data_IF_648515703164
#
_entry.id   IF_648515703164
#
_cell.length_a   1.000
_cell.length_b   1.000
_cell.length_c   1.000
_cell.angle_alpha   90.00
_cell.angle_beta   90.00
_cell.angle_gamma   90.00
#
_symmetry.space_group_name_H-M   'P 1'
#
loop_
_entity.id
_entity.type
_entity.pdbx_description
1 polymer ?
#
# COMPACT_ATOMS: atom_id res chain seq x y z
N UNK A 1 7.38 -12.09 -55.36
CA UNK A 1 6.02 -11.55 -54.93
C UNK A 1 5.17 -12.54 -54.02
N UNK A 2 5.12 -13.69 -54.22
CA UNK A 2 4.00 -15.02 -53.54
C UNK A 2 4.48 -15.18 -52.24
N UNK A 3 5.67 -15.16 -51.91
CA UNK A 3 6.24 -15.09 -50.53
C UNK A 3 5.97 -13.66 -49.83
N UNK A 4 5.91 -12.30 -50.47
CA UNK A 4 5.90 -11.18 -49.51
C UNK A 4 4.08 -11.09 -49.07
N UNK A 5 3.54 -11.78 -50.63
CA UNK A 5 1.97 -11.37 -50.74
C UNK A 5 1.93 -12.53 -49.06
N UNK A 6 2.26 -13.89 -49.25
CA UNK A 6 1.93 -14.54 -47.78
C UNK A 6 2.80 -14.01 -46.80
N UNK A 7 3.73 -13.27 -46.43
CA UNK A 7 4.39 -12.98 -45.21
C UNK A 7 3.27 -11.61 -44.58
N UNK A 8 2.50 -10.61 -45.59
CA UNK A 8 2.10 -9.68 -45.65
C UNK A 8 0.19 -10.21 -45.19
N UNK A 9 -0.28 -11.17 -45.65
CA UNK A 9 -1.41 -12.13 -45.20
C UNK A 9 -1.30 -12.79 -43.91
N UNK A 10 0.11 -13.32 -43.15
CA UNK A 10 0.23 -13.70 -42.21
C UNK A 10 -0.03 -12.95 -41.29
N UNK A 11 0.83 -11.64 -41.13
CA UNK A 11 0.91 -10.18 -40.63
C UNK A 11 -0.54 -9.65 -40.00
N UNK A 12 -1.34 -9.55 -41.55
CA UNK A 12 -2.43 -9.04 -41.13
C UNK A 12 -3.66 -10.22 -40.20
N UNK A 13 -3.43 -11.09 -40.68
CA UNK A 13 -4.13 -12.29 -40.04
C UNK A 13 -4.06 -12.29 -38.47
N UNK A 14 -2.62 -12.20 -38.08
CA UNK A 14 -2.31 -12.16 -36.77
C UNK A 14 -2.56 -10.59 -36.13
N UNK A 15 -3.06 -9.42 -36.60
CA UNK A 15 -3.26 -8.18 -36.43
C UNK A 15 -4.38 -8.41 -35.98
N UNK A 16 -5.27 -9.04 -36.50
CA UNK A 16 -6.63 -9.34 -36.61
C UNK A 16 -7.06 -10.02 -35.34
N UNK A 17 -5.89 -11.19 -35.17
CA UNK A 17 -6.50 -11.65 -33.79
C UNK A 17 -6.05 -11.48 -32.26
N UNK A 18 -5.08 -10.09 -32.77
CA UNK A 18 -4.94 -9.25 -31.50
C UNK A 18 -5.77 -8.01 -31.41
N UNK A 19 -6.67 -7.76 -32.39
CA UNK A 19 -7.63 -6.43 -32.26
C UNK A 19 -8.81 -7.68 -32.03
N UNK A 20 -9.16 -8.84 -32.72
CA UNK A 20 -10.73 -9.47 -32.22
C UNK A 20 -10.57 -9.43 -30.60
N UNK A 21 -9.65 -10.63 -30.02
CA UNK A 21 -9.08 -11.00 -28.75
C UNK A 21 -9.31 -9.49 -27.63
N UNK A 22 -8.92 -8.02 -28.80
CA UNK A 22 -8.93 -7.19 -27.38
C UNK A 22 -10.26 -6.53 -27.52
N UNK A 23 -11.50 -6.80 -28.35
CA UNK A 23 -12.40 -6.07 -28.83
C UNK A 23 -13.30 -7.02 -27.95
N UNK A 24 -13.20 -8.42 -27.87
CA UNK A 24 -14.05 -9.36 -26.97
C UNK A 24 -13.83 -8.93 -25.63
N UNK A 25 -12.29 -8.08 -25.18
CA UNK A 25 -11.92 -8.35 -23.28
C UNK A 25 -13.17 -7.18 -23.17
N UNK A 26 -12.80 -6.02 -24.44
CA UNK A 26 -13.64 -4.68 -24.25
C UNK A 26 -15.11 -4.69 -24.05
N UNK A 27 -15.61 -5.47 -24.79
CA UNK A 27 -16.66 -6.15 -24.66
C UNK A 27 -17.40 -6.60 -23.62
N UNK A 28 -16.59 -7.08 -22.56
CA UNK A 28 -17.43 -7.76 -21.18
C UNK A 28 -17.09 -7.32 -20.21
N UNK A 29 -16.57 -5.27 -20.40
CA UNK A 29 -16.39 -4.97 -19.15
C UNK A 29 -17.96 -4.38 -18.49
N UNK A 30 -17.53 -4.83 -17.49
CA UNK A 30 -18.49 -4.32 -16.47
C UNK A 30 -19.09 -3.17 -17.05
N UNK A 31 -20.44 -3.05 -17.24
CA UNK A 31 -20.91 -1.61 -17.31
C UNK A 31 -21.52 -1.07 -15.65
N UNK A 32 -21.58 0.02 -15.25
CA UNK A 32 -21.81 0.63 -14.02
C UNK A 32 -23.18 0.36 -14.13
N UNK A 33 -23.76 -0.63 -13.02
CA UNK A 33 -25.31 -1.13 -13.04
C UNK A 33 -26.11 -0.09 -11.99
N UNK A 34 -25.74 0.52 -11.02
CA UNK A 34 -26.23 1.03 -9.86
C UNK A 34 -25.93 2.62 -10.22
N UNK A 35 -27.18 3.61 -9.33
CA UNK A 35 -27.30 4.95 -9.15
C UNK A 35 -26.55 4.84 -8.12
N UNK A 36 -25.54 5.85 -7.51
CA UNK A 36 -24.55 5.88 -6.00
C UNK A 36 -25.66 6.49 -5.21
N UNK A 37 -25.96 5.88 -3.74
CA UNK A 37 -26.65 6.29 -2.65
C UNK A 37 -26.21 7.49 -2.55
N UNK A 38 -26.97 8.68 -2.19
CA UNK A 38 -26.86 10.31 -1.90
C UNK A 38 -26.46 10.35 -0.66
N UNK A 39 -24.92 10.43 -0.14
CA UNK A 39 -25.59 11.00 1.63
C UNK A 39 -25.28 12.16 1.70
N UNK A 40 -26.42 12.64 2.70
CA UNK A 40 -26.86 14.08 2.68
C UNK A 40 -25.84 14.78 3.01
N UNK A 41 -25.79 15.90 2.51
CA UNK A 41 -24.62 17.20 2.97
C UNK A 41 -24.45 17.75 4.76
N UNK A 42 -25.30 17.42 5.29
CA UNK A 42 -25.21 17.33 6.55
C UNK A 42 -24.56 16.12 7.22
N UNK A 43 -25.01 15.12 6.80
CA UNK A 43 -24.02 14.12 7.25
C UNK A 43 -22.88 13.97 6.63
N UNK A 44 -22.53 14.73 5.31
CA UNK A 44 -21.15 14.67 5.18
C UNK A 44 -20.13 15.89 5.70
N UNK A 45 -21.22 16.98 6.56
CA UNK A 45 -20.21 17.87 6.73
C UNK A 45 -20.24 17.28 8.83
N UNK A 46 -20.64 16.52 9.18
CA UNK A 46 -21.21 16.29 10.26
C UNK A 46 -20.00 14.67 10.81
N UNK A 47 -19.82 14.28 9.28
CA UNK A 47 -18.04 13.32 9.60
C UNK A 47 -16.88 14.16 9.68
N UNK A 48 -17.04 15.22 8.68
CA UNK A 48 -15.86 15.68 8.64
C UNK A 48 -15.35 16.45 9.87
N UNK A 49 -16.99 17.08 10.69
CA UNK A 49 -16.62 17.73 11.80
C UNK A 49 -15.89 16.94 12.84
N UNK A 50 -16.12 15.49 12.83
CA UNK A 50 -15.85 14.37 14.04
C UNK A 50 -14.59 14.22 13.22
N UNK A 51 -14.21 14.00 12.53
CA UNK A 51 -12.55 13.64 11.76
C UNK A 51 -11.72 14.18 12.20
N UNK A 52 -12.60 16.20 11.67
CA UNK A 52 -11.45 17.25 12.47
C UNK A 52 -11.25 17.30 14.09
N UNK A 53 -11.59 16.51 15.05
CA UNK A 53 -11.40 16.48 16.27
C UNK A 53 -10.47 15.34 16.07
N UNK A 54 -10.41 14.51 15.21
CA UNK A 54 -8.88 13.27 15.45
C UNK A 54 -7.77 13.98 14.72
N UNK A 55 -8.22 14.92 13.75
CA UNK A 55 -7.10 15.62 12.73
C UNK A 55 -5.95 16.66 13.65
N UNK A 56 -7.11 17.24 14.55
CA UNK A 56 -6.27 18.24 15.28
C UNK A 56 -5.28 17.25 17.33
N UNK A 57 -5.83 15.93 16.79
CA UNK A 57 -4.08 15.46 17.95
C UNK A 57 -3.03 15.53 16.89
N UNK A 58 -2.25 15.89 17.73
CA UNK A 58 -0.98 15.78 16.65
C UNK A 58 -0.32 14.54 17.31
N UNK A 59 -0.84 13.21 16.47
CA UNK A 59 -0.34 11.45 16.82
C UNK A 59 0.94 11.69 15.97
N UNK A 60 2.33 12.37 15.84
CA UNK A 60 3.43 12.10 15.73
C UNK A 60 4.21 11.38 15.82
N UNK A 61 4.76 9.90 15.14
CA UNK A 61 5.51 9.04 15.41
C UNK A 61 6.76 9.38 15.25
N UNK A 62 7.83 9.08 16.03
CA UNK A 62 9.29 9.40 16.37
C UNK A 62 9.88 7.92 16.38
N UNK A 63 10.90 7.65 15.79
CA UNK A 63 11.78 6.24 16.30
C UNK A 63 12.33 6.70 17.39
N UNK A 64 12.21 5.64 18.08
CA UNK A 64 13.16 5.67 19.35
C UNK A 64 12.31 6.67 20.61
N UNK A 65 11.44 7.42 20.24
CA UNK A 65 10.56 8.15 21.67
C UNK A 65 9.22 7.82 21.50
N UNK A 66 9.02 7.63 21.94
CA UNK A 66 7.17 7.77 22.55
C UNK A 66 6.93 9.03 23.47
N UNK A 67 5.65 10.37 22.92
CA UNK A 67 5.21 11.04 23.63
C UNK A 67 3.44 10.62 23.55
N UNK A 68 3.40 10.60 25.25
CA UNK A 68 1.42 9.98 24.73
C UNK A 68 0.55 11.23 25.09
N UNK A 69 1.45 12.31 25.22
CA UNK A 69 0.51 13.64 25.23
C UNK A 69 -0.53 13.69 24.38
N UNK A 70 -0.40 13.46 23.35
CA UNK A 70 -0.98 13.73 21.70
C UNK A 70 -2.27 12.58 21.37
N UNK A 71 -1.26 11.82 21.79
CA UNK A 71 -1.93 10.03 21.75
C UNK A 71 -3.08 9.49 22.36
N UNK A 72 -2.90 10.17 24.25
CA UNK A 72 -3.75 10.54 25.19
C UNK A 72 -4.98 11.37 24.45
N UNK A 73 -4.57 12.49 24.04
CA UNK A 73 -5.83 13.30 23.79
C UNK A 73 -7.01 12.59 22.57
N UNK A 74 -5.84 12.11 21.74
CA UNK A 74 -6.72 11.10 20.36
C UNK A 74 -7.64 9.82 21.23
N UNK A 75 -7.02 9.00 21.97
CA UNK A 75 -7.91 9.01 22.69
C UNK A 75 -9.39 8.63 23.26
N UNK A 76 -8.64 9.63 24.41
CA UNK A 76 -9.94 10.72 24.79
C UNK A 76 -11.26 11.12 24.06
N UNK A 77 -10.54 11.59 22.50
CA UNK A 77 -11.59 12.15 21.36
C UNK A 77 -12.40 11.30 21.02
N UNK A 78 -11.89 9.83 20.78
CA UNK A 78 -12.24 8.55 20.23
C UNK A 78 -13.24 8.27 20.89
N UNK A 79 -13.39 7.99 22.04
CA UNK A 79 -14.11 7.59 23.55
C UNK A 79 -15.44 8.54 22.82
N UNK A 80 -15.06 10.09 23.23
CA UNK A 80 -15.98 11.09 23.27
C UNK A 80 -16.42 10.52 21.89
N UNK A 81 -16.08 10.39 20.99
CA UNK A 81 -16.96 10.30 19.33
C UNK A 81 -17.75 8.77 18.96
N UNK A 82 -17.54 7.91 20.21
CA UNK A 82 -17.99 6.55 19.43
C UNK A 82 -17.60 5.81 21.07
N UNK A 83 -19.19 6.62 21.66
CA UNK A 83 -19.44 5.63 22.92
C UNK A 83 -20.16 4.61 23.18
N UNK A 84 -20.69 4.18 22.02
CA UNK A 84 -21.32 2.64 21.75
C UNK A 84 -20.54 1.96 21.65
N UNK A 85 -19.31 2.06 20.48
CA UNK A 85 -18.45 1.56 20.51
C UNK A 85 -17.38 0.71 21.87
N UNK A 86 -17.34 2.05 22.41
CA UNK A 86 -16.62 1.75 23.67
C UNK A 86 -17.10 0.82 24.56
N UNK A 87 -18.65 0.72 24.39
CA UNK A 87 -19.44 0.35 25.71
C UNK A 87 -19.86 -1.17 25.58
N UNK A 88 -19.75 -1.38 23.98
CA UNK A 88 -19.75 -2.78 23.56
C UNK A 88 -18.73 -3.59 22.70
N UNK A 89 -17.79 -2.86 22.85
CA UNK A 89 -16.36 -3.55 21.90
C UNK A 89 -15.11 -4.06 23.43
N UNK A 90 -15.18 -5.11 23.31
CA UNK A 90 -13.72 -5.59 23.98
C UNK A 90 -12.41 -5.00 23.38
N UNK A 91 -11.83 -3.74 24.59
CA UNK A 91 -10.35 -3.47 24.01
C UNK A 91 -9.22 -3.74 24.31
N UNK A 92 -8.57 -4.28 24.05
CA UNK A 92 -7.12 -4.47 23.99
C UNK A 92 -6.29 -3.35 24.00
N UNK A 93 -5.04 -3.56 24.42
CA UNK A 93 -3.79 -2.48 23.93
C UNK A 93 -2.69 -3.15 24.12
N UNK A 94 -1.90 -3.16 22.77
CA UNK A 94 -0.50 -3.84 23.07
C UNK A 94 0.37 -2.39 22.50
N UNK A 95 1.66 -2.85 23.23
CA UNK A 95 3.17 -2.12 23.24
C UNK A 95 2.39 -0.71 23.93
N UNK A 96 3.24 0.44 23.33
CA UNK A 96 2.21 2.03 24.13
C UNK A 96 1.03 2.06 23.76
N UNK A 97 0.56 1.93 22.55
CA UNK A 97 -0.65 2.53 22.41
C UNK A 97 -1.54 1.70 20.80
N UNK A 98 -0.73 0.34 20.81
CA UNK A 98 -2.00 -0.12 19.74
C UNK A 98 -3.17 -0.63 20.09
N UNK A 99 -4.18 -0.29 19.54
CA UNK A 99 -5.55 -0.74 19.69
C UNK A 99 -6.03 -1.52 19.40
N UNK A 100 -6.74 -2.44 19.63
CA UNK A 100 -7.64 -4.03 19.35
C UNK A 100 -8.70 -4.09 19.63
N UNK A 101 -9.77 -3.76 19.28
CA UNK A 101 -11.32 -3.46 19.37
C UNK A 101 -11.75 -5.17 19.07
N UNK A 102 -12.65 -5.59 19.68
CA UNK A 102 -13.46 -7.07 19.47
C UNK A 102 -14.30 -6.38 19.51
N UNK A 103 -15.35 -7.02 18.41
CA UNK A 103 -17.02 -6.92 18.51
C UNK A 103 -17.80 -8.62 18.31
N UNK A 104 -18.21 -9.36 18.96
CA UNK A 104 -18.41 -10.57 19.24
C UNK A 104 -19.80 -10.58 18.06
N UNK A 105 -19.77 -11.48 16.92
CA UNK A 105 -20.70 -11.96 16.14
C UNK A 105 -21.76 -13.29 16.42
N UNK A 106 -22.78 -13.11 15.80
CA UNK A 106 -23.14 -14.71 15.90
C UNK A 106 -22.23 -16.01 15.79
N UNK A 107 -21.74 -16.00 15.30
CA UNK A 107 -20.40 -17.16 14.79
C UNK A 107 -19.32 -16.87 15.67
N UNK A 108 -19.05 -17.68 16.61
CA UNK A 108 -17.40 -16.88 17.63
C UNK A 108 -16.54 -17.57 17.03
N UNK A 109 -16.28 -18.43 16.18
CA UNK A 109 -15.26 -19.47 15.65
C UNK A 109 -14.90 -18.45 14.46
N UNK A 110 -15.26 -17.62 13.90
CA UNK A 110 -14.78 -16.71 13.12
C UNK A 110 -14.77 -15.47 12.91
N UNK A 111 -13.36 -15.36 12.84
CA UNK A 111 -12.70 -13.40 12.63
C UNK A 111 -12.79 -13.03 11.25
N UNK A 112 -12.83 -11.42 10.97
CA UNK A 112 -12.71 -10.95 10.37
C UNK A 112 -11.77 -9.83 10.89
N UNK A 113 -10.69 -8.61 10.58
CA UNK A 113 -10.11 -7.73 10.95
C UNK A 113 -9.96 -6.09 9.84
N UNK A 114 -10.31 -5.45 10.43
CA UNK A 114 -10.34 -4.39 9.63
C UNK A 114 -9.10 -3.37 10.76
N UNK A 115 -8.47 -2.77 9.40
CA UNK A 115 -7.14 -2.26 10.22
C UNK A 115 -6.76 -0.82 8.75
N UNK A 116 -6.33 0.08 10.21
CA UNK A 116 -5.72 1.31 9.95
C UNK A 116 -4.68 2.03 11.39
N UNK A 117 -3.52 3.14 10.82
CA UNK A 117 -3.11 3.51 12.17
C UNK A 117 -3.52 4.95 12.33
N UNK A 118 -2.99 4.92 13.31
CA UNK A 118 -3.39 6.75 13.87
C UNK A 118 -2.39 7.78 14.70
N UNK A 119 -1.28 6.84 14.28
CA UNK A 119 -0.25 8.32 13.99
C UNK A 119 0.14 8.50 12.35
N UNK A 120 0.81 9.59 12.75
CA UNK A 120 1.37 10.18 11.36
C UNK A 120 2.63 11.09 10.98
N UNK A 121 3.22 10.94 10.12
CA UNK A 121 4.18 11.43 9.67
C UNK A 121 4.29 13.21 10.56
N UNK A 122 5.60 13.82 10.63
CA UNK A 122 5.68 15.11 11.36
C UNK A 122 5.39 15.81 9.69
N UNK A 123 4.78 16.94 9.91
CA UNK A 123 3.89 17.97 8.93
C UNK A 123 5.46 19.03 8.94
N UNK A 124 5.71 18.86 7.23
CA UNK A 124 6.70 19.90 7.40
C UNK A 124 6.99 20.01 6.00
N UNK A 125 7.43 21.82 5.51
CA UNK A 125 6.96 22.61 4.82
C UNK A 125 6.04 23.33 4.56
N UNK A 126 5.47 24.25 3.83
CA UNK A 126 4.91 25.43 3.88
C UNK A 126 3.29 25.01 3.38
N UNK A 127 2.44 25.07 3.91
CA UNK A 127 0.69 24.24 4.19
C UNK A 127 0.06 25.70 3.79
N UNK A 128 -1.46 25.73 2.73
CA UNK A 128 -2.34 26.51 2.71
C UNK A 128 -3.03 27.02 3.75
N UNK A 129 -2.77 25.85 4.74
CA UNK A 129 -3.75 26.03 6.01
C UNK A 129 -3.22 24.99 7.29
N UNK A 130 -3.63 25.65 8.58
CA UNK A 130 -2.69 24.92 9.81
C UNK A 130 -2.46 23.20 9.39
N UNK A 131 -1.55 22.70 9.98
CA UNK A 131 -1.05 21.32 9.50
C UNK A 131 -1.57 20.23 10.02
N UNK A 132 -2.27 20.58 10.95
CA UNK A 132 -3.35 19.73 11.85
C UNK A 132 -4.64 20.80 12.45
N UNK A 133 -5.00 21.05 11.32
CA UNK A 133 -6.80 22.29 11.74
C UNK A 133 -7.86 21.12 11.66
N UNK A 134 -7.92 20.43 10.95
CA UNK A 134 -8.85 19.91 10.54
C UNK A 134 -10.22 20.33 10.47
N UNK A 135 -9.81 21.38 9.43
CA UNK A 135 -11.62 21.99 9.60
C UNK A 135 -11.15 21.83 7.88
N UNK A 136 -13.11 22.34 7.19
CA UNK A 136 -12.97 22.26 6.11
C UNK A 136 -12.93 23.83 5.28
N UNK A 137 -12.21 23.57 4.21
CA UNK A 137 -12.06 24.98 3.25
C UNK A 137 -12.82 23.91 2.57
N UNK A 138 -14.02 24.93 1.06
CA UNK A 138 -14.88 24.31 0.66
C UNK A 138 -15.79 23.02 0.50
N UNK A 139 -14.84 22.05 -0.06
CA UNK A 139 -15.80 20.79 0.22
C UNK A 139 -15.01 19.90 0.51
N UNK A 140 -13.21 20.19 1.32
CA UNK A 140 -12.14 19.02 1.69
C UNK A 140 -11.84 19.58 2.52
N UNK A 141 -11.77 18.58 3.49
CA UNK A 141 -11.11 18.77 5.08
C UNK A 141 -9.24 18.53 5.27
N UNK A 142 -9.07 19.69 5.97
CA UNK A 142 -7.56 19.90 5.99
C UNK A 142 -6.95 19.58 6.84
N UNK A 143 -5.75 18.88 6.77
CA UNK A 143 -4.43 18.18 7.84
C UNK A 143 -3.60 17.21 7.78
N UNK A 144 -2.69 17.12 8.12
CA UNK A 144 -1.78 15.54 8.06
C UNK A 144 -2.92 14.64 9.11
N UNK A 145 -2.65 13.48 7.93
CA UNK A 145 -3.58 12.08 8.56
C UNK A 145 -4.94 12.36 7.86
N UNK A 146 -5.36 13.20 7.25
CA UNK A 146 -6.41 13.25 6.21
C UNK A 146 -6.81 12.21 5.13
N UNK A 147 -5.68 11.74 4.32
CA UNK A 147 -5.19 10.42 3.59
C UNK A 147 -4.53 9.55 4.27
N UNK A 148 -3.33 9.83 5.25
CA UNK A 148 -2.62 9.04 5.68
C UNK A 148 -2.89 8.79 6.92
N UNK A 149 -3.22 8.15 7.89
CA UNK A 149 -4.99 7.13 7.60
C UNK A 149 -5.65 7.49 8.30
N UNK A 150 -6.28 8.90 9.18
CA UNK A 150 -7.13 9.02 9.86
C UNK A 150 -8.45 9.17 9.24
N UNK A 151 -8.63 9.10 7.97
CA UNK A 151 -9.92 9.14 7.29
C UNK A 151 -10.75 7.74 7.80
N UNK A 152 -9.47 6.82 7.26
CA UNK A 152 -10.02 5.26 7.22
C UNK A 152 -10.40 4.67 8.69
N UNK A 153 -9.41 5.02 10.05
CA UNK A 153 -10.08 4.66 11.38
C UNK A 153 -11.21 5.58 11.42
N UNK A 154 -11.18 6.90 11.30
CA UNK A 154 -12.88 7.64 11.68
C UNK A 154 -13.76 6.92 11.09
N UNK A 155 -13.51 6.32 9.09
CA UNK A 155 -14.47 5.42 9.11
C UNK A 155 -15.19 3.83 9.29
N UNK A 156 -14.21 3.84 9.96
CA UNK A 156 -14.18 2.53 10.54
C UNK A 156 -14.93 2.10 12.23
N UNK A 157 -14.60 2.94 12.65
CA UNK A 157 -15.06 3.79 13.80
C UNK A 157 -16.56 4.02 13.80
N UNK A 158 -17.23 4.71 13.15
CA UNK A 158 -17.92 5.56 12.73
C UNK A 158 -18.94 4.66 12.54
N UNK A 159 -18.87 3.55 11.40
CA UNK A 159 -19.26 2.44 10.46
C UNK A 159 -19.90 1.61 11.94
N UNK A 160 -19.02 1.31 12.59
CA UNK A 160 -19.05 0.34 13.51
C UNK A 160 -20.02 0.70 14.98
N UNK A 161 -19.78 2.31 14.93
CA UNK A 161 -20.33 3.15 15.79
C UNK A 161 -22.15 3.19 15.73
N UNK A 162 -22.36 3.53 14.37
CA UNK A 162 -23.81 3.42 13.67
C UNK A 162 -24.40 2.27 13.88
N UNK A 163 -23.59 1.15 13.49
CA UNK A 163 -24.25 -0.50 13.13
C UNK A 163 -24.45 -0.88 14.80
N UNK A 164 -23.45 -0.65 16.15
CA UNK A 164 -23.87 -1.47 17.12
C UNK A 164 -24.84 -0.38 18.13
N UNK A 165 -25.21 1.08 17.25
CA UNK A 165 -26.34 1.85 17.76
C UNK A 165 -27.75 1.36 17.21
N UNK A 166 -27.71 0.93 16.12
CA UNK A 166 -28.74 0.62 15.20
C UNK A 166 -29.13 -1.24 15.86
N UNK A 167 -28.30 -2.05 17.37
CA UNK A 167 -28.67 -2.85 17.93
C UNK A 167 -28.05 -4.05 16.80
N UNK A 168 -26.90 -3.65 15.45
CA UNK A 168 -26.72 -4.62 14.62
C UNK A 168 -25.87 -5.63 15.28
N UNK A 169 -25.86 -7.32 14.96
CA UNK A 169 -25.12 -8.18 15.32
C UNK A 169 -24.16 -8.78 14.19
N UNK A 170 -23.07 -8.03 14.16
CA UNK A 170 -22.37 -9.12 12.65
C UNK A 170 -22.31 -10.71 12.73
N UNK A 171 -22.52 -11.40 11.73
CA UNK A 171 -22.39 -12.93 11.33
C UNK A 171 -21.11 -13.20 11.94
N UNK A 172 -19.97 -12.78 11.84
CA UNK A 172 -18.72 -13.15 12.23
C UNK A 172 -18.39 -11.67 13.70
N UNK A 173 -17.20 -12.92 14.52
CA UNK A 173 -16.79 -11.28 15.32
C UNK A 173 -15.97 -10.44 14.20
N UNK A 174 -16.38 -9.52 14.38
CA UNK A 174 -15.38 -8.44 13.85
C UNK A 174 -14.57 -7.40 14.72
N UNK A 175 -13.44 -7.39 13.95
CA UNK A 175 -12.26 -6.85 15.19
C UNK A 175 -11.24 -5.94 14.25
N UNK A 176 -11.23 -4.73 14.97
CA UNK A 176 -10.03 -3.31 14.34
C UNK A 176 -9.21 -3.02 15.18
N UNK A 177 -7.99 -3.32 14.68
CA UNK A 177 -6.70 -2.72 14.93
C UNK A 177 -6.28 -1.70 14.28
N UNK A 178 -5.80 -0.55 15.21
CA UNK A 178 -5.24 0.64 14.67
C UNK A 178 -3.79 0.87 16.37
N UNK A 179 -2.65 1.11 14.91
CA UNK A 179 -0.94 1.24 15.64
C UNK A 179 -0.94 2.46 15.88
N UNK A 180 -0.14 2.79 16.81
CA UNK A 180 0.63 4.19 17.15
C UNK A 180 1.62 4.25 16.57
N UNK A 181 2.35 3.42 15.45
CA UNK A 181 3.59 3.42 15.37
C UNK A 181 3.93 2.86 13.86
N UNK A 182 3.35 2.71 12.96
CA UNK A 182 3.06 2.47 11.61
C UNK A 182 4.02 3.33 10.54
N UNK A 183 3.99 4.61 10.89
CA UNK A 183 4.67 4.91 10.16
C UNK A 183 6.64 5.04 10.24
N UNK A 184 6.89 4.65 11.44
CA UNK A 184 8.01 4.15 12.03
C UNK A 184 8.47 2.81 11.91
N UNK A 185 7.73 2.02 11.44
CA UNK A 185 7.81 0.19 11.60
C UNK A 185 7.82 0.00 12.67
N UNK A 186 6.81 0.70 13.40
CA UNK A 186 7.00 -0.14 15.02
C UNK A 186 6.70 -1.64 15.57
N UNK A 187 5.86 -1.67 16.53
CA UNK A 187 6.24 -3.42 16.88
C UNK A 187 4.57 -3.43 17.52
N UNK A 188 4.00 -2.29 17.59
CA UNK A 188 2.33 -1.97 17.91
C UNK A 188 1.79 -3.57 17.54
N UNK A 189 1.13 -3.57 15.94
CA UNK A 189 0.54 -5.13 15.05
C UNK A 189 0.84 -6.00 15.12
N UNK A 190 2.68 -6.16 15.51
CA UNK A 190 3.85 -7.51 15.76
C UNK A 190 2.88 -7.69 17.26
N UNK A 191 3.14 -7.05 17.99
CA UNK A 191 2.77 -7.93 19.11
C UNK A 191 1.37 -7.86 19.77
N UNK A 192 0.42 -7.35 18.50
CA UNK A 192 -0.75 -7.88 18.46
C UNK A 192 -0.98 -9.73 18.08
N UNK A 193 -0.08 -9.27 17.01
CA UNK A 193 -0.26 -11.00 16.15
C UNK A 193 0.48 -11.86 16.92
N UNK A 194 1.89 -11.64 17.64
CA UNK A 194 2.23 -12.60 18.69
C UNK A 194 1.23 -13.44 19.80
N UNK A 195 0.54 -12.10 20.37
CA UNK A 195 -1.26 -12.60 20.72
C UNK A 195 -1.93 -13.19 20.39
N UNK A 196 -2.22 -13.17 18.64
CA UNK A 196 -3.30 -13.83 18.28
C UNK A 196 -2.69 -15.29 18.27
N UNK A 197 -1.78 -15.47 17.67
CA UNK A 197 -0.82 -16.87 17.64
C UNK A 197 -0.95 -17.73 18.60
N UNK A 198 -0.55 -17.13 20.17
CA UNK A 198 -0.31 -17.47 21.29
C UNK A 198 -1.89 -17.79 21.46
N UNK A 199 -3.16 -17.27 21.13
CA UNK A 199 -4.27 -17.64 21.54
C UNK A 199 -5.28 -18.70 20.45
N UNK A 200 -4.32 -18.57 19.70
CA UNK A 200 -5.29 -19.79 18.42
C UNK A 200 -5.83 -18.80 17.50
N UNK A 201 -6.08 -17.47 17.59
CA UNK A 201 -6.87 -16.63 16.71
C UNK A 201 -6.13 -16.67 15.39
N UNK A 202 -7.04 -16.99 14.43
CA UNK A 202 -7.04 -16.59 12.57
C UNK A 202 -8.32 -15.94 12.23
N UNK A 203 -7.88 -15.44 11.48
CA UNK A 203 -8.42 -14.45 10.48
C UNK A 203 -8.75 -14.93 9.23
N UNK A 204 -10.56 -14.96 8.86
CA UNK A 204 -10.62 -15.51 7.23
C UNK A 204 -10.14 -14.46 6.41
N UNK A 205 -10.06 -12.92 7.23
CA UNK A 205 -10.09 -11.64 6.13
C UNK A 205 -9.27 -10.50 6.83
N UNK A 206 -8.52 -10.15 6.77
CA UNK A 206 -7.81 -8.71 6.83
C UNK A 206 -7.70 -7.80 5.61
N UNK A 207 -8.53 -6.51 6.15
CA UNK A 207 -8.54 -5.95 5.46
C UNK A 207 -7.88 -4.26 6.21
N UNK A 208 -6.85 -4.20 5.71
CA UNK A 208 -5.78 -2.86 5.80
C UNK A 208 -6.25 -1.86 4.96
N UNK A 209 -5.55 -0.43 5.30
CA UNK A 209 -5.44 0.88 4.90
C UNK A 209 -4.46 0.60 3.47
N UNK A 210 -3.94 1.45 2.66
CA UNK A 210 -2.79 1.29 1.88
C UNK A 210 -3.57 0.71 -0.05
N UNK A 211 -3.45 1.72 -0.54
CA UNK A 211 -4.32 1.38 -1.46
C UNK A 211 -5.16 2.86 -1.96
N UNK A 212 -6.34 2.80 -2.54
CA UNK A 212 -7.46 3.44 -2.75
C UNK A 212 -7.69 3.91 -3.71
N UNK A 213 -8.90 4.69 -3.91
CA UNK A 213 -9.99 5.01 -4.93
C UNK A 213 -9.00 6.36 -5.90
N UNK A 214 -7.82 6.35 -6.91
CA UNK A 214 -7.72 7.06 -8.11
C UNK A 214 -7.60 7.30 -9.16
N UNK A 215 -7.08 8.20 -9.91
CA UNK A 215 -6.93 8.93 -11.27
C UNK A 215 -6.74 7.41 -11.85
N UNK A 216 -7.18 7.02 -13.05
CA UNK A 216 -6.28 5.90 -13.99
C UNK A 216 -4.76 6.38 -14.40
N UNK A 217 -3.76 5.62 -13.34
CA UNK A 217 -2.56 5.32 -13.57
C UNK A 217 -1.65 5.16 -14.93
N UNK A 218 -2.70 4.98 -15.79
CA UNK A 218 -2.26 5.11 -17.39
C UNK A 218 -3.06 6.26 -18.42
N UNK A 219 -3.91 7.31 -17.43
CA UNK A 219 -4.06 8.32 -17.77
C UNK A 219 -5.63 7.95 -18.52
N UNK A 220 -6.44 9.55 -19.00
CA UNK A 220 -7.85 9.11 -19.08
C UNK A 220 -8.56 9.45 -17.33
N UNK A 221 -9.25 10.53 -17.43
CA UNK A 221 -9.76 10.86 -16.49
C UNK A 221 -11.48 10.46 -15.99
N UNK A 222 -11.53 9.02 -16.13
CA UNK A 222 -12.67 8.09 -16.30
C UNK A 222 -12.16 6.31 -16.67
N UNK A 223 -12.85 5.11 -15.92
CA UNK A 223 -13.32 5.43 -14.56
C UNK A 223 -12.41 5.66 -13.80
N UNK A 224 -12.33 6.02 -12.43
CA UNK A 224 -11.50 5.68 -11.27
C UNK A 224 -10.89 4.59 -11.22
N UNK A 225 -9.96 4.28 -10.75
CA UNK A 225 -9.21 2.76 -10.29
C UNK A 225 -9.36 2.49 -8.46
N UNK A 226 -10.20 1.56 -8.22
CA UNK A 226 -9.88 1.28 -6.88
C UNK A 226 -8.68 0.37 -7.24
N UNK A 227 -8.00 0.29 -6.64
CA UNK A 227 -6.18 -0.49 -6.30
C UNK A 227 -6.28 -0.95 -5.08
N UNK A 228 -7.14 -2.16 -4.95
CA UNK A 228 -6.94 -3.39 -4.08
C UNK A 228 -5.60 -3.93 -4.01
N UNK A 229 -4.17 -3.83 -3.28
CA UNK A 229 -2.71 -4.48 -2.78
C UNK A 229 -2.98 -5.81 -2.33
N UNK A 230 -2.85 -7.09 -3.36
CA UNK A 230 -2.98 -7.95 -2.86
C UNK A 230 -1.46 -8.68 -2.12
N UNK A 231 -0.34 -7.39 -2.14
CA UNK A 231 1.18 -7.68 -2.17
C UNK A 231 1.37 -6.14 -1.68
N UNK A 232 2.80 -6.52 -1.44
CA UNK A 232 3.83 -5.17 -1.03
C UNK A 232 4.99 -5.64 -0.75
N UNK A 233 5.51 -4.98 -1.31
CA UNK A 233 7.14 -4.93 -1.73
C UNK A 233 7.83 -5.42 -0.24
N UNK A 234 8.67 -6.34 0.19
CA UNK A 234 9.24 -6.69 1.38
C UNK A 234 10.59 -5.29 1.58
N UNK A 235 11.39 -5.49 2.76
CA UNK A 235 12.36 -4.51 3.37
C UNK A 235 13.71 -5.24 3.79
N UNK A 236 14.62 -4.76 2.80
CA UNK A 236 16.27 -5.84 2.98
C UNK A 236 17.17 -4.13 3.68
N UNK A 237 17.48 -4.29 4.55
CA UNK A 237 18.85 -3.06 4.37
C UNK A 237 20.04 -3.98 4.78
N UNK A 238 21.38 -3.29 4.00
CA UNK A 238 22.74 -3.72 4.23
C UNK A 238 23.70 -3.07 4.47
N UNK A 239 24.37 -3.11 5.35
CA UNK A 239 26.05 -1.88 5.19
C UNK A 239 26.76 -2.95 4.70
N UNK A 240 27.62 -1.91 3.52
CA UNK A 240 28.73 -2.07 2.79
C UNK A 240 29.61 -1.37 3.36
N UNK A 241 30.55 -2.47 3.59
CA UNK A 241 31.62 -1.44 4.07
C UNK A 241 33.34 -1.76 3.22
N UNK A 242 33.86 -0.62 2.81
CA UNK A 242 34.90 -0.29 1.99
C UNK A 242 36.11 -0.45 2.92
N UNK A 243 37.35 -1.03 3.01
CA UNK A 243 38.31 -0.79 3.67
C UNK A 243 39.67 -0.49 2.65
N UNK A 244 40.41 0.69 2.90
CA UNK A 244 41.17 1.07 2.50
C UNK A 244 42.85 0.50 3.00
N UNK A 245 43.56 -0.65 2.01
CA UNK A 245 44.24 -1.42 2.01
C UNK A 245 45.52 -0.65 2.11
N UNK A 246 46.52 -0.94 3.03
CA UNK A 246 48.11 -0.70 3.21
C UNK A 246 48.49 -0.39 2.08
N UNK A 247 48.80 0.81 1.82
CA UNK A 247 49.37 1.09 0.33
C UNK A 247 50.56 1.87 0.68
N UNK A 248 52.03 0.64 1.24
CA UNK A 248 52.86 0.91 1.58
C UNK A 248 53.68 1.62 -0.04
N UNK A 249 53.76 2.78 -0.25
CA UNK A 249 54.28 3.11 -1.79
C UNK A 249 54.11 2.87 -2.71
N UNK A 250 52.70 3.56 -3.28
CA UNK A 250 52.67 4.25 -4.89
C UNK A 250 50.89 3.86 -4.54
N UNK A 251 50.07 4.00 -5.38
CA UNK A 251 48.76 4.10 -5.28
C UNK A 251 47.69 3.19 -4.53
N UNK A 252 47.67 3.86 -3.26
CA UNK A 252 46.28 3.18 -2.45
C UNK A 252 45.08 3.26 -3.20
N UNK A 253 44.30 2.85 -3.70
CA UNK A 253 42.77 3.14 -3.99
C UNK A 253 42.07 3.40 -2.85
N UNK A 254 41.72 4.50 -2.37
CA UNK A 254 40.60 5.55 -1.28
C UNK A 254 39.67 4.07 -1.49
N UNK A 255 39.32 3.91 0.14
CA UNK A 255 38.23 3.66 0.53
C UNK A 255 37.14 4.31 -0.14
N UNK A 256 36.97 5.26 -0.40
CA UNK A 256 35.75 5.91 -0.80
C UNK A 256 35.75 6.11 -2.64
N UNK A 257 36.69 5.50 -3.21
CA UNK A 257 36.61 5.14 -4.55
C UNK A 257 36.44 3.88 -4.58
N UNK A 258 36.63 3.09 -4.09
CA UNK A 258 36.21 1.49 -3.88
C UNK A 258 34.64 1.41 -3.57
N UNK A 259 33.75 2.06 -2.70
CA UNK A 259 32.93 2.37 -2.81
C UNK A 259 31.76 3.21 -3.79
N UNK A 260 32.55 4.43 -4.73
CA UNK A 260 31.92 4.91 -5.41
C UNK A 260 31.31 4.01 -6.74
N UNK A 261 33.07 3.28 -6.96
CA UNK A 261 32.64 2.06 -8.05
C UNK A 261 32.03 0.96 -7.57
N UNK A 262 31.71 0.51 -6.58
CA UNK A 262 30.83 -0.72 -6.42
C UNK A 262 29.24 0.01 -6.26
N UNK A 263 29.18 1.04 -6.16
CA UNK A 263 27.47 1.69 -5.96
C UNK A 263 27.48 1.31 -7.66
N UNK A 264 28.41 2.17 -8.05
CA UNK A 264 27.98 2.29 -9.85
C UNK A 264 28.24 1.28 -10.66
N UNK A 265 28.82 0.10 -10.21
CA UNK A 265 28.51 -1.42 -10.99
C UNK A 265 27.08 -1.95 -10.00
N UNK A 266 27.02 -1.68 -9.17
CA UNK A 266 25.45 -2.23 -8.57
C UNK A 266 24.35 -1.51 -9.55
N UNK A 267 24.06 -0.01 -9.68
CA UNK A 267 23.38 0.55 -10.34
C UNK A 267 23.49 0.64 -11.78
N UNK A 268 24.80 -0.17 -12.45
CA UNK A 268 24.46 -0.02 -14.45
C UNK A 268 24.17 -1.56 -14.32
N UNK A 269 24.48 -2.73 -13.56
CA UNK A 269 24.36 -3.92 -13.44
C UNK A 269 22.92 -4.55 -13.89
N UNK A 270 22.70 -6.02 -14.27
CA UNK A 270 21.40 -6.09 -14.68
C UNK A 270 21.02 -7.74 -13.56
N UNK A 271 21.59 -6.85 -12.06
CA UNK A 271 21.54 -8.73 -11.11
C UNK A 271 19.89 -8.29 -10.93
N UNK A 272 18.99 -7.36 -10.40
CA UNK A 272 17.78 -7.47 -10.60
C UNK A 272 16.94 -8.20 -11.47
N UNK A 273 15.97 -8.63 -11.53
CA UNK A 273 14.98 -9.85 -12.27
C UNK A 273 13.95 -8.22 -12.36
N UNK A 274 13.50 -8.17 -14.11
CA UNK A 274 12.16 -8.20 -14.13
C UNK A 274 11.14 -8.70 -14.87
N UNK A 275 10.02 -8.62 -13.90
CA UNK A 275 8.77 -9.75 -14.62
C UNK A 275 7.65 -8.95 -14.27
N UNK A 276 7.05 -9.49 -14.73
CA UNK A 276 5.34 -9.51 -15.04
C UNK A 276 5.19 -10.05 -13.29
N UNK A 277 4.80 -10.24 -12.30
CA UNK A 277 3.86 -10.74 -11.34
C UNK A 277 3.07 -10.91 -11.54
N UNK A 278 2.23 -12.00 -10.48
CA UNK A 278 0.57 -12.60 -10.96
C UNK A 278 -0.34 -11.15 -10.89
N UNK A 279 0.09 -10.58 -9.53
CA UNK A 279 -0.70 -9.41 -9.40
C UNK A 279 -0.62 -8.41 -9.90
N UNK A 280 0.31 -8.03 -10.84
CA UNK A 280 0.81 -6.88 -11.95
C UNK A 280 0.16 -7.29 -12.91
N UNK A 281 -0.36 -8.75 -13.30
CA UNK A 281 -0.54 -9.16 -14.49
C UNK A 281 -1.87 -9.10 -14.30
N UNK A 282 -2.33 -9.60 -13.12
CA UNK A 282 -4.03 -9.43 -13.05
C UNK A 282 -4.28 -7.97 -12.63
N UNK A 283 -3.41 -7.15 -12.63
CA UNK A 283 -4.07 -5.52 -12.51
C UNK A 283 -4.12 -4.96 -14.18
N UNK A 284 -2.96 -5.17 -14.75
CA UNK A 284 -3.39 -4.87 -16.37
C UNK A 284 -4.40 -5.91 -17.01
N UNK A 285 -4.70 -7.02 -16.63
CA UNK A 285 -5.88 -7.61 -17.18
C UNK A 285 -7.58 -6.91 -16.61
N UNK A 286 -7.35 -6.80 -15.44
CA UNK A 286 -8.71 -6.10 -14.72
C UNK A 286 -8.71 -4.63 -15.16
N UNK A 287 -7.90 -3.84 -15.36
CA UNK A 287 -7.98 -2.66 -16.11
C UNK A 287 -8.29 -2.10 -17.67
N UNK A 288 -7.50 -3.68 -18.30
CA UNK A 288 -7.64 -3.41 -19.76
C UNK A 288 -8.62 -3.20 -20.73
N UNK A 289 -10.00 -3.55 -20.23
CA UNK A 289 -11.51 -3.34 -20.61
C UNK A 289 -11.74 -1.71 -20.53
N UNK A 290 -11.45 -1.37 -19.80
CA UNK A 290 -11.68 0.66 -19.73
C UNK A 290 -10.41 1.49 -19.95
N UNK A 291 -8.99 0.95 -20.36
CA UNK A 291 -8.19 1.68 -20.94
C UNK A 291 -8.58 2.20 -22.34
N UNK A 292 -7.86 3.24 -22.88
CA UNK A 292 -7.68 3.70 -24.05
C UNK A 292 -7.11 2.41 -24.95
N UNK A 293 -7.61 2.58 -26.40
CA UNK A 293 -7.50 1.00 -27.48
C UNK A 293 -6.00 0.47 -27.52
N UNK A 294 -5.51 1.55 -27.21
CA UNK A 294 -3.87 1.16 -27.61
C UNK A 294 -3.41 0.24 -26.46
N UNK A 295 -3.65 0.60 -25.58
CA UNK A 295 -3.43 0.16 -23.94
C UNK A 295 -3.82 -0.92 -24.00
N UNK A 296 -5.07 -0.92 -24.23
CA UNK A 296 -5.82 -2.24 -24.24
C UNK A 296 -5.72 -3.24 -25.04
N UNK A 297 -5.07 -3.19 -26.51
CA UNK A 297 -4.70 -3.84 -27.20
C UNK A 297 -2.91 -4.36 -26.76
N UNK A 298 -2.42 -4.02 -25.95
CA UNK A 298 -1.03 -4.82 -25.20
C UNK A 298 -1.25 -5.15 -23.85
N UNK A 299 -2.24 -4.66 -23.23
CA UNK A 299 -2.12 -5.63 -22.01
C UNK A 299 -3.42 -6.80 -22.61
N UNK A 300 -4.23 -6.92 -23.54
CA UNK A 300 -4.73 -7.85 -23.46
C UNK A 300 -4.32 -9.15 -24.19
N UNK A 301 -3.10 -8.61 -24.69
CA UNK A 301 -1.92 -9.35 -25.33
C UNK A 301 -0.28 -9.31 -24.66
N UNK A 302 -0.30 -9.58 -23.01
CA UNK A 302 0.82 -9.35 -22.78
C UNK A 302 1.66 -10.46 -22.58
N UNK A 303 1.37 -11.80 -23.29
CA UNK A 303 2.13 -12.67 -23.79
C UNK A 303 2.82 -12.52 -25.04
N UNK A 304 2.59 -11.50 -25.73
CA UNK A 304 3.65 -10.89 -27.11
C UNK A 304 4.36 -9.59 -26.31
N UNK A 305 3.49 -8.87 -25.88
CA UNK A 305 4.50 -7.30 -25.33
C UNK A 305 5.16 -7.83 -23.92
N UNK A 306 4.60 -8.48 -23.41
CA UNK A 306 5.48 -8.40 -22.06
C UNK A 306 7.01 -8.32 -22.14
N UNK A 307 8.09 -8.78 -22.91
CA UNK A 307 9.18 -8.13 -23.19
C UNK A 307 9.50 -6.66 -23.50
N UNK A 308 8.67 -5.57 -24.23
CA UNK A 308 8.24 -4.25 -24.56
C UNK A 308 7.83 -3.70 -23.33
N UNK A 309 6.89 -4.50 -22.43
CA UNK A 309 6.55 -3.77 -21.51
C UNK A 309 7.75 -3.99 -19.98
N UNK A 310 8.32 -4.77 -20.03
CA UNK A 310 9.68 -4.94 -18.62
C UNK A 310 10.66 -3.85 -19.07
N UNK A 311 10.79 -3.40 -20.59
CA UNK A 311 12.13 -3.03 -21.06
C UNK A 311 11.45 -1.29 -20.91
N UNK A 312 10.55 -1.13 -21.17
CA UNK A 312 9.77 0.71 -21.31
C UNK A 312 9.20 1.11 -20.50
N UNK A 313 8.67 0.26 -19.30
CA UNK A 313 7.92 1.25 -18.38
C UNK A 313 8.75 1.34 -17.31
N UNK A 314 9.76 1.17 -16.83
CA UNK A 314 10.60 1.62 -16.07
C UNK A 314 11.46 2.84 -16.54
N UNK A 315 11.50 3.39 -17.81
CA UNK A 315 11.88 4.57 -18.02
C UNK A 315 10.66 5.46 -18.49
N UNK A 316 9.23 5.02 -18.49
CA UNK A 316 8.35 6.33 -18.42
C UNK A 316 8.05 6.68 -17.42
N UNK A 317 7.90 5.33 -16.30
CA UNK A 317 7.14 6.00 -14.90
C UNK A 317 8.33 4.82 -13.98
N UNK A 318 8.91 5.34 -12.80
CA UNK A 318 10.17 4.99 -12.27
C UNK A 318 8.80 3.97 -10.91
N UNK A 319 7.67 4.58 -10.87
CA UNK A 319 6.58 3.63 -9.66
C UNK A 319 6.35 2.60 -10.26
N UNK A 320 5.52 2.23 -11.72
CA UNK A 320 5.72 1.18 -12.75
C UNK A 320 6.87 0.33 -12.70
N UNK A 321 7.76 1.09 -13.04
CA UNK A 321 8.98 0.51 -13.07
C UNK A 321 9.41 -0.41 -11.72
N UNK A 322 9.32 0.04 -10.61
CA UNK A 322 9.15 -0.64 -8.77
C UNK A 322 8.13 -1.73 -9.32
N UNK A 323 7.25 -2.01 -9.54
CA UNK A 323 6.30 -2.85 -9.78
C UNK A 323 7.14 -4.40 -10.64
N UNK A 324 7.61 -4.15 -11.39
CA UNK A 324 8.40 -5.37 -12.46
C UNK A 324 9.54 -6.06 -11.49
N UNK A 325 10.05 -5.71 -10.46
CA UNK A 325 11.29 -6.34 -9.73
C UNK A 325 11.50 -5.95 -8.24
N UNK A 326 12.58 -6.44 -8.23
CA UNK A 326 13.24 -6.16 -6.49
C UNK A 326 13.98 -4.27 -7.02
N UNK A 327 14.09 -3.43 -5.75
CA UNK A 327 14.59 -2.15 -6.16
C UNK A 327 15.65 -2.42 -4.78
N UNK A 328 16.89 -1.42 -5.59
CA UNK A 328 18.02 -1.55 -4.80
C UNK A 328 18.03 0.42 -4.45
N UNK A 329 18.21 0.66 -3.65
CA UNK A 329 19.08 2.23 -3.56
C UNK A 329 20.14 2.28 -2.02
N UNK A 330 21.12 2.89 -2.83
CA UNK A 330 21.97 3.67 -1.35
C UNK A 330 21.64 5.19 -0.67
N UNK A 331 21.20 4.58 0.50
CA UNK A 331 20.49 5.71 0.82
C UNK A 331 21.54 6.55 2.58
N UNK A 332 22.33 6.19 2.51
CA UNK A 332 23.30 6.61 2.94
C UNK A 332 24.85 6.31 3.08
N UNK A 333 25.46 7.20 3.03
CA UNK A 333 27.11 6.86 2.53
C UNK A 333 28.50 7.69 3.65
N UNK A 334 28.78 7.01 4.26
CA UNK A 334 29.62 7.75 5.30
C UNK A 334 31.49 6.98 5.39
N UNK A 335 31.89 8.30 5.50
CA UNK A 335 33.33 7.98 5.26
C UNK A 335 34.66 9.00 4.93
N UNK A 336 35.67 9.07 5.27
CA UNK A 336 36.96 9.76 4.46
C UNK A 336 38.10 8.58 3.98
N UNK A 337 38.77 9.25 3.13
CA UNK A 337 40.09 8.69 2.99
C UNK A 337 41.18 8.52 4.51
N UNK A 338 40.77 9.51 5.16
CA UNK A 338 41.77 9.84 6.48
C UNK A 338 41.26 8.58 7.31
N UNK A 339 40.23 8.17 7.50
CA UNK A 339 39.29 7.05 8.28
C UNK A 339 39.67 6.01 8.13
N UNK A 340 40.78 5.56 6.59
CA UNK A 340 40.79 4.46 6.17
C UNK A 340 38.88 3.64 5.34
N UNK A 341 38.22 3.75 6.06
CA UNK A 341 36.99 3.29 5.77
C UNK A 341 35.83 4.06 5.58
N UNK A 342 35.22 3.42 4.64
CA UNK A 342 33.43 3.88 3.63
C UNK A 342 32.41 2.70 4.15
N UNK A 343 31.49 3.21 4.43
CA UNK A 343 30.41 2.75 4.56
C UNK A 343 29.61 2.93 3.48
N UNK A 344 28.20 2.29 3.50
CA UNK A 344 26.97 2.95 2.49
C UNK A 344 26.03 1.95 3.15
N UNK A 345 24.78 2.28 3.28
CA UNK A 345 23.27 1.16 3.59
C UNK A 345 22.91 1.42 2.13
N UNK A 346 22.97 -0.02 1.68
CA UNK A 346 22.03 -0.54 0.71
C UNK A 346 20.35 -1.22 0.78
N UNK A 347 19.44 -0.54 0.96
CA UNK A 347 18.24 -0.48 0.69
C UNK A 347 17.44 -1.15 -0.22
N UNK A 348 16.99 -2.32 -0.01
CA UNK A 348 16.22 -3.06 -0.94
C UNK A 348 14.82 -3.26 -0.46
N UNK A 349 14.11 -3.00 -1.64
CA UNK A 349 12.51 -3.84 -1.73
C UNK A 349 12.39 -4.82 -2.39
N UNK A 350 12.66 -6.11 -1.59
CA UNK A 350 12.47 -7.30 -2.75
C UNK A 350 10.41 -7.65 -2.85
N UNK A 351 10.62 -8.24 -4.16
CA UNK A 351 9.55 -9.20 -4.44
C UNK A 351 8.93 -9.83 -3.95
N UNK A 352 10.02 -11.24 -3.71
CA UNK A 352 9.11 -12.28 -3.10
C UNK A 352 10.83 -13.31 -2.39
N UNK A 353 11.64 -13.83 -1.53
CA UNK A 353 12.43 -14.75 -0.98
C UNK A 353 12.56 -15.22 -2.13
N UNK A 354 12.09 -16.15 -3.31
CA UNK A 354 12.88 -16.85 -4.15
C UNK A 354 13.96 -15.71 -4.93
N UNK A 355 13.16 -14.77 -5.94
CA UNK A 355 13.86 -14.50 -6.54
C UNK A 355 15.07 -13.70 -6.06
N UNK A 356 14.69 -12.94 -4.83
CA UNK A 356 15.79 -12.26 -3.67
C UNK A 356 16.89 -12.68 -3.48
N UNK A 357 17.26 -13.94 -3.26
CA UNK A 357 18.09 -15.16 -2.80
C UNK A 357 19.31 -15.13 -3.90
N UNK A 358 18.45 -14.96 -5.19
CA UNK A 358 19.04 -15.38 -6.07
C UNK A 358 20.27 -13.76 -6.41
N UNK A 359 19.42 -12.69 -6.24
CA UNK A 359 19.60 -11.08 -6.57
C UNK A 359 20.77 -10.60 -5.83
N UNK A 360 20.61 -11.61 -3.95
CA UNK A 360 21.70 -10.84 -3.09
C UNK A 360 22.73 -11.81 -3.56
N UNK A 361 22.97 -13.11 -4.27
CA UNK A 361 23.70 -13.40 -4.03
C UNK A 361 24.65 -13.03 -5.21
N UNK A 362 23.86 -12.44 -6.24
CA UNK A 362 24.52 -11.54 -7.46
C UNK A 362 25.54 -10.64 -6.83
N UNK A 363 24.34 -10.08 -5.69
CA UNK A 363 24.97 -8.16 -5.27
C UNK A 363 26.45 -8.89 -4.15
N UNK A 364 26.06 -9.82 -3.71
CA UNK A 364 27.10 -10.04 -2.47
C UNK A 364 28.28 -10.68 -3.41
N UNK A 365 28.40 -11.09 -4.82
CA UNK A 365 29.46 -11.51 -5.95
C UNK A 365 30.02 -10.04 -6.17
N UNK A 366 29.75 -9.34 -6.66
CA UNK A 366 29.96 -7.55 -6.80
C UNK A 366 30.79 -7.10 -5.69
N UNK A 367 30.03 -7.12 -4.65
CA UNK A 367 31.03 -6.73 -3.14
C UNK A 367 32.14 -7.51 -2.77
N UNK A 368 32.33 -8.77 -3.30
CA UNK A 368 33.40 -9.27 -3.05
C UNK A 368 34.10 -8.91 -4.00
N UNK A 369 34.11 -8.55 -5.70
CA UNK A 369 35.09 -8.25 -6.63
C UNK A 369 35.46 -7.07 -6.06
N UNK A 370 35.08 -6.02 -5.16
CA UNK A 370 35.55 -4.92 -4.84
C UNK A 370 35.71 -4.68 -3.75
N UNK A 371 35.87 -6.21 -3.00
CA UNK A 371 36.53 -6.25 -1.42
C UNK A 371 35.33 -5.35 -0.69
N UNK A 372 34.14 -5.39 -0.61
CA UNK A 372 33.52 -4.78 0.43
C UNK A 372 32.82 -5.70 1.07
N UNK A 373 33.01 -5.95 2.37
CA UNK A 373 32.32 -6.68 3.23
C UNK A 373 30.86 -6.17 4.10
N UNK A 374 29.80 -7.07 3.54
CA UNK A 374 28.21 -6.97 3.92
C UNK A 374 28.41 -7.18 5.36
N UNK A 375 27.43 -6.39 5.64
CA UNK A 375 26.67 -7.26 7.33
C UNK A 375 25.06 -6.79 7.10
N UNK A 376 24.80 -7.84 7.64
CA UNK A 376 23.03 -7.36 7.70
C UNK A 376 22.07 -6.74 8.40
N UNK A 377 21.52 -5.67 8.48
CA UNK A 377 20.99 -4.89 8.70
C UNK A 377 19.72 -4.88 9.67
N UNK A 378 18.88 -4.93 10.56
CA UNK A 378 18.02 -5.13 11.17
C UNK A 378 16.42 -5.57 10.42
N UNK A 379 16.42 -5.09 9.54
CA UNK A 379 15.24 -5.25 8.29
C UNK A 379 15.74 -6.59 7.63
N UNK A 380 14.81 -7.16 7.64
CA UNK A 380 15.10 -8.44 6.55
C UNK A 380 13.57 -9.00 6.91
N UNK A 381 12.70 -9.00 5.54
CA UNK A 381 11.01 -8.72 5.86
C UNK A 381 10.76 -9.28 4.40
N UNK A 382 10.30 -10.35 3.76
CA UNK A 382 9.69 -10.66 2.71
C UNK A 382 8.29 -11.01 2.50
N UNK A 383 7.47 -10.95 1.89
CA UNK A 383 5.87 -11.20 2.22
C UNK A 383 5.19 -11.68 1.01
N UNK A 384 4.54 -12.56 1.31
CA UNK A 384 3.39 -13.48 0.49
C UNK A 384 2.55 -12.85 -0.18
N UNK A 385 2.03 -12.91 -1.42
CA UNK A 385 1.09 -12.21 -2.02
C UNK A 385 -0.49 -12.59 -1.15
N UNK A 386 -1.86 -11.83 -0.76
CA UNK A 386 -2.42 -12.66 -0.49
C UNK A 386 -3.18 -13.02 -2.04
N UNK A 387 -4.29 -14.89 -1.67
CA UNK A 387 -4.48 -15.24 -2.53
C UNK A 387 -5.77 -14.60 -3.50
N UNK A 388 -5.53 -14.05 -4.54
CA UNK A 388 -6.19 -13.32 -5.24
C UNK A 388 -7.63 -14.53 -5.68
N UNK A 389 -7.72 -15.86 -5.33
CA UNK A 389 -9.04 -16.62 -5.60
C UNK A 389 -9.79 -16.67 -4.62
N UNK A 390 -8.82 -16.07 -3.21
CA UNK A 390 -9.76 -16.09 -2.03
C UNK A 390 -11.29 -15.52 -2.00
N UNK A 391 -12.50 -15.77 -1.28
CA UNK A 391 -13.60 -15.37 -1.25
C UNK A 391 -13.54 -13.57 -0.73
N UNK A 392 -12.47 -13.46 0.06
CA UNK A 392 -12.69 -12.00 0.39
C UNK A 392 -11.96 -11.10 -0.64
N UNK A 393 -10.76 -11.50 -1.51
CA UNK A 393 -11.24 -10.40 -2.75
C UNK A 393 -12.21 -9.98 -3.67
N UNK A 394 -13.00 -11.33 -3.52
CA UNK A 394 -14.18 -11.35 -4.67
C UNK A 394 -15.42 -9.93 -4.13
N UNK A 395 -15.15 -10.55 -2.74
CA UNK A 395 -16.36 -9.53 -1.77
C UNK A 395 -16.09 -8.12 -1.87
N UNK A 396 -14.56 -7.31 -1.42
CA UNK A 396 -13.99 -6.74 -1.31
C UNK A 396 -13.95 -5.53 -2.50
N UNK A 397 -13.92 -6.58 -3.56
CA UNK A 397 -14.43 -5.94 -5.12
C UNK A 397 -16.32 -5.68 -5.30
N UNK A 398 -17.13 -6.40 -4.88
CA UNK A 398 -18.52 -6.12 -4.85
C UNK A 398 -18.40 -4.75 -3.72
N UNK A 399 -18.33 -4.91 -2.79
CA UNK A 399 -18.06 -3.72 -2.00
C UNK A 399 -17.67 -2.40 -2.25
N UNK A 400 -17.16 -2.53 -3.10
CA UNK A 400 -16.65 -1.32 -4.01
C UNK A 400 -17.26 -1.22 -5.17
N UNK A 401 -18.09 -2.09 -5.68
CA UNK A 401 -19.08 -1.81 -6.92
C UNK A 401 -19.90 -1.08 -6.32
N UNK A 402 -20.44 -2.11 -5.53
CA UNK A 402 -21.90 -1.33 -4.56
C UNK A 402 -21.89 0.05 -3.82
N UNK A 403 -20.40 0.75 -3.41
CA UNK A 403 -20.82 1.66 -2.92
C UNK A 403 -19.84 2.76 -4.24
N UNK A 404 -18.98 2.85 -4.79
CA UNK A 404 -18.14 3.30 -5.73
C UNK A 404 -18.91 2.99 -7.04
N UNK A 405 -19.82 2.87 -7.77
CA UNK A 405 -20.64 2.41 -8.96
C UNK A 405 -19.26 2.83 -10.26
N UNK A 406 -18.85 3.73 -10.27
CA UNK A 406 -18.03 4.42 -11.20
C UNK A 406 -16.67 4.22 -11.39
N UNK A 407 -16.24 3.31 -10.09
CA UNK A 407 -14.84 2.74 -10.42
C UNK A 407 -14.95 1.50 -11.09
N UNK A 408 -13.04 0.70 -11.29
CA UNK A 408 -12.87 -0.29 -11.78
C UNK A 408 -11.72 -0.84 -10.57
N UNK A 409 -12.22 -1.82 -9.93
CA UNK A 409 -10.93 -2.28 -9.02
C UNK A 409 -10.21 -3.52 -10.02
N UNK A 410 -9.25 -3.06 -9.51
CA UNK A 410 -7.89 -3.94 -9.87
C UNK A 410 -7.29 -4.79 -8.79
N UNK A 411 -6.61 -5.67 -8.89
CA UNK A 411 -5.62 -6.04 -7.59
C UNK A 411 -4.53 -5.15 -7.89
N UNK A 412 -3.65 -5.01 -7.09
CA UNK A 412 -2.66 -3.94 -6.94
C UNK A 412 -1.24 -4.56 -6.32
N UNK A 413 0.03 -3.92 -6.73
CA UNK A 413 1.26 -4.58 -5.88
C UNK A 413 1.67 -3.01 -5.38
N UNK A 414 1.48 -2.66 -3.81
CA UNK A 414 1.84 -1.79 -3.12
C UNK A 414 3.27 -1.71 -2.67
N UNK A 415 4.25 -0.86 -3.64
CA UNK A 415 5.48 -0.44 -3.10
C UNK A 415 6.15 0.46 -2.13
N UNK A 416 4.80 0.81 -1.57
CA UNK A 416 5.14 0.91 0.19
C UNK A 416 4.80 -0.10 0.86
N UNK A 417 4.93 -0.18 2.31
CA UNK A 417 4.29 -1.11 2.99
C UNK A 417 3.38 -0.75 4.42
N UNK A 418 2.79 -1.60 4.75
CA UNK A 418 1.46 -1.25 5.33
C UNK A 418 1.67 -2.67 6.98
N UNK A 419 0.81 -2.36 7.84
CA UNK A 419 1.03 -2.88 8.95
C UNK A 419 0.29 -4.25 8.44
N UNK A 420 -0.70 -4.67 7.41
CA UNK A 420 -0.97 -5.84 6.68
C UNK A 420 -0.04 -6.91 7.01
N UNK A 421 1.33 -6.60 6.34
CA UNK A 421 2.66 -7.15 6.47
C UNK A 421 2.59 -8.71 7.33
N UNK A 422 2.50 -8.08 8.42
CA UNK A 422 2.24 -8.75 9.86
C UNK A 422 1.65 -9.80 10.04
N UNK A 423 0.07 -9.04 9.30
CA UNK A 423 -1.33 -10.05 9.33
C UNK A 423 -1.39 -11.60 8.90
N UNK A 424 -0.22 -11.70 7.85
CA UNK A 424 0.14 -12.64 6.22
C UNK A 424 0.11 -14.25 7.43
N UNK A 425 0.94 -14.01 8.50
CA UNK A 425 1.05 -15.11 9.03
C UNK A 425 -0.02 -15.90 10.48
N UNK A 426 -1.35 -14.96 10.52
CA UNK A 426 -2.82 -15.18 11.16
C UNK A 426 -3.95 -15.10 10.47
N UNK A 427 -3.65 -14.83 8.79
CA UNK A 427 -4.55 -14.42 7.75
C UNK A 427 -4.43 -15.12 6.64
N UNK A 428 -4.92 -16.05 5.78
CA UNK A 428 -4.28 -16.35 3.72
C UNK A 428 -4.93 -15.09 3.06
N UNK A 429 -5.48 -13.91 4.07
CA UNK A 429 -5.92 -13.42 2.72
C UNK A 429 -5.95 -11.75 3.20
N UNK A 430 -5.26 -11.03 3.88
CA UNK A 430 -4.45 -9.89 3.88
C UNK A 430 -4.73 -8.94 2.86
N UNK A 431 -5.45 -8.23 2.94
CA UNK A 431 -5.33 -6.80 1.47
C UNK A 431 -5.60 -5.71 2.07
N UNK A 432 -5.05 -4.74 1.07
CA UNK A 432 -4.80 -3.26 1.52
C UNK A 432 -5.42 -2.70 0.48
N UNK A 433 -6.57 -1.64 1.29
CA UNK A 433 -7.79 -0.95 0.40
C UNK A 433 -8.17 0.35 1.73
N UNK A 434 -7.70 1.28 1.21
CA UNK A 434 -8.47 2.59 1.93
C UNK A 434 -9.74 2.82 0.88
N UNK A 435 -10.78 2.47 1.18
CA UNK A 435 -12.18 2.85 0.01
C UNK A 435 -12.13 4.24 0.63
N UNK A 436 -11.32 5.27 -0.01
CA UNK A 436 -11.40 6.93 -0.18
C UNK A 436 -10.97 7.00 -1.71
N UNK A 437 -11.63 7.84 -2.24
CA UNK A 437 -11.67 8.71 -3.61
C UNK A 437 -10.41 9.69 -3.35
N UNK A 438 -9.51 9.74 -4.25
CA UNK A 438 -8.93 10.63 -4.37
C UNK A 438 -8.35 11.45 -5.81
N UNK A 439 -8.46 12.47 -5.44
CA UNK A 439 -7.19 13.29 -6.85
C UNK A 439 -5.75 12.84 -7.06
N UNK A 440 -4.93 13.22 -7.94
CA UNK A 440 -3.57 12.93 -8.15
C UNK A 440 -3.27 14.32 -7.27
N UNK A 441 -3.76 15.16 -7.16
CA UNK A 441 -3.00 16.45 -5.88
C UNK A 441 -3.27 15.37 -4.71
N UNK A 442 -4.23 15.00 -4.16
CA UNK A 442 -4.42 13.82 -2.48
C UNK A 442 -3.41 13.07 -2.47
N UNK A 443 -3.37 12.29 -3.63
CA UNK A 443 -2.16 11.04 -3.58
C UNK A 443 -1.18 11.86 -3.18
N UNK A 444 -0.70 12.26 -4.20
CA UNK A 444 0.48 12.96 -3.62
C UNK A 444 1.17 13.81 -2.45
N UNK A 445 -0.07 14.03 -2.12
CA UNK A 445 0.09 15.02 -0.84
C UNK A 445 0.66 14.30 0.93
N UNK A 446 0.29 12.55 0.57
CA UNK A 446 0.86 11.94 1.57
C UNK A 446 2.17 12.11 1.62
N UNK A 447 2.44 11.81 2.89
CA UNK A 447 3.66 12.31 3.64
C UNK A 447 4.42 13.74 2.84
N UNK A 448 3.19 14.61 2.49
CA UNK A 448 3.75 15.82 1.83
C UNK A 448 3.13 16.70 2.65
N UNK A 449 3.06 18.11 2.12
CA UNK A 449 2.27 19.20 2.77
C UNK A 449 0.97 19.25 1.89
N UNK A 450 0.36 19.86 2.35
CA UNK A 450 -1.16 20.21 1.91
C UNK A 450 -1.86 19.22 1.48
N UNK A 451 -1.60 18.32 2.87
CA UNK A 451 -2.88 16.76 2.88
C UNK A 451 -4.04 17.20 3.36
N UNK A 452 -5.15 16.50 2.15
CA UNK A 452 -6.23 16.89 2.25
C UNK A 452 -7.46 15.87 1.56
N UNK A 453 -8.68 15.70 2.16
CA UNK A 453 -9.53 14.80 0.95
C UNK A 453 -10.91 15.47 1.46
N UNK A 454 -11.56 15.10 0.24
CA UNK A 454 -13.02 15.82 -0.10
C UNK A 454 -13.80 15.10 0.96
N UNK A 455 -14.61 15.83 1.86
CA UNK A 455 -15.58 15.67 2.79
C UNK A 455 -16.84 14.27 1.96
N UNK A 456 -16.87 14.15 0.96
CA UNK A 456 -17.89 13.11 0.47
C UNK A 456 -16.95 11.96 0.45
N UNK A 457 -15.75 11.96 0.07
CA UNK A 457 -14.69 10.52 0.48
C UNK A 457 -14.65 10.47 1.29
N UNK A 458 -14.67 11.06 2.54
CA UNK A 458 -14.92 10.74 3.98
C UNK A 458 -15.94 10.08 4.60
N UNK A 459 -17.34 10.52 3.79
CA UNK A 459 -19.05 10.16 4.15
C UNK A 459 -18.99 8.26 3.13
N UNK A 460 -18.35 8.58 2.00
CA UNK A 460 -17.85 7.41 1.38
C UNK A 460 -17.21 6.34 1.76
N UNK A 461 -16.73 6.31 2.16
CA UNK A 461 -15.98 5.49 3.43
C UNK A 461 -16.71 4.77 4.34
N UNK A 462 -17.08 5.57 4.83
CA UNK A 462 -18.30 5.26 6.19
C UNK A 462 -19.51 4.10 5.57
N UNK A 463 -19.92 4.48 4.79
CA UNK A 463 -20.69 3.59 3.53
C UNK A 463 -19.96 2.28 3.23
N UNK A 464 -18.63 2.09 3.28
CA UNK A 464 -18.07 1.04 2.14
C UNK A 464 -18.16 0.35 3.80
N UNK A 465 -17.16 0.80 5.19
CA UNK A 465 -17.55 -0.11 6.10
C UNK A 465 -18.74 -0.85 6.93
N UNK A 466 -19.75 0.05 6.72
CA UNK A 466 -20.87 -0.11 7.13
C UNK A 466 -21.23 -1.42 6.45
N UNK A 467 -21.41 -1.31 4.50
CA UNK A 467 -21.92 -1.92 3.85
C UNK A 467 -20.94 -3.55 4.27
N UNK A 468 -19.54 -3.45 3.78
CA UNK A 468 -18.82 -4.16 4.21
C UNK A 468 -19.05 -5.03 5.55
N UNK A 469 -19.12 -4.76 6.85
CA UNK A 469 -19.37 -5.14 8.05
C UNK A 469 -21.09 -5.93 8.19
N UNK A 470 -21.96 -5.51 7.38
CA UNK A 470 -23.07 -5.43 7.74
C UNK A 470 -23.49 -7.02 6.71
N UNK A 471 -22.97 -6.93 5.50
CA UNK A 471 -22.90 -8.16 4.62
C UNK A 471 -21.96 -8.73 4.65
N UNK A 472 -20.91 -8.65 5.35
CA UNK A 472 -19.66 -9.93 5.42
C UNK A 472 -20.59 -11.20 6.01
N UNK A 473 -20.00 -12.53 5.29
CA UNK A 473 -20.80 -14.25 5.61
C UNK A 473 -19.49 -14.89 5.41
#
# INVERSE_FOLDING_TARGET
MKLLIAALCAIAFFAMVLITKTLIIRAKAQKPTQEKENIPPETQAEYAAKLGEMIRCKTVSVKGSYDDTEFEKLRKTVEKLFPVLHQTAEKMTFGEDCWVYKIEGKDKSRNVMLMSHHDVVAAKGEWKHPEFCGEVFGNEIWGRGTVDTKTSLFAELQALEELLSEGFIPETNVWLGSSHNEEIFGNGIPLAVEYFKKNGIEFEAVLDEGGGIIDSPLGGAKPKCAMIAVHEKGRRTLTCTAKQGNGSFGKSVSCVSVMAKFIEEINTSKIFYRKLYPEVRAMFKQLCPHLPFSFSLVFSNLWLFAPVIKALMPKINPLAGAMLGTTCSFTEIKGSSADKICTAKAYFRPMNADDFEKELAKFKEIAKKHGIEITDGTENEVYNPADMSHKHFAYTRECIARIFPHTVSAAYLLTAGTDARHMTSVSPCALRFAPIEMTNQQFNSVHNENENIAIKSVANAVAFYKYYIKNYR
#
